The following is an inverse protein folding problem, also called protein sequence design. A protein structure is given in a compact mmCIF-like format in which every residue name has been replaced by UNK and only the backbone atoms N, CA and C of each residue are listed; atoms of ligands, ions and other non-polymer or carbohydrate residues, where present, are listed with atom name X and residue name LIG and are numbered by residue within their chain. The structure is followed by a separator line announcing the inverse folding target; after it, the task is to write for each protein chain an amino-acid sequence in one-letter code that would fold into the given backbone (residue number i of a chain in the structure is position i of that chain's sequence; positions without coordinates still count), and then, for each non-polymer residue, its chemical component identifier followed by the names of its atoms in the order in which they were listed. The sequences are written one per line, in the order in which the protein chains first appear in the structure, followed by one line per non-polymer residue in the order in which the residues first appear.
data_IF_479106323443
#
_entry.id   IF_479106323443
#
_cell.length_a   1.000
_cell.length_b   1.000
_cell.length_c   1.000
_cell.angle_alpha   90.00
_cell.angle_beta   90.00
_cell.angle_gamma   90.00
#
_symmetry.space_group_name_H-M   'P 1'
#
loop_
_entity.id
_entity.type
_entity.pdbx_description
1 polymer ?
#
# COMPACT_ATOMS: atom_id res chain seq x y z
N UNK A 1 -3.64 -29.72 -12.44
CA UNK A 1 -3.72 -28.11 -11.91
C UNK A 1 -2.60 -27.37 -12.16
N UNK A 2 -3.14 -25.75 -12.32
CA UNK A 2 -1.90 -24.64 -12.47
C UNK A 2 -1.30 -24.82 -11.33
N UNK A 3 -1.65 -24.51 -10.23
CA UNK A 3 -0.86 -24.76 -8.54
C UNK A 3 -0.14 -25.66 -8.98
N UNK A 4 -0.19 -26.79 -9.35
CA UNK A 4 0.89 -28.09 -9.47
C UNK A 4 1.79 -27.82 -10.62
N UNK A 5 1.52 -27.20 -11.70
CA UNK A 5 2.45 -26.74 -12.40
C UNK A 5 3.71 -25.40 -12.02
N UNK A 6 2.93 -24.58 -11.05
CA UNK A 6 3.63 -23.43 -10.56
C UNK A 6 4.62 -24.46 -9.59
N UNK A 7 3.84 -25.38 -8.36
CA UNK A 7 5.09 -26.16 -7.76
C UNK A 7 6.11 -26.70 -8.32
N UNK A 8 5.95 -27.39 -9.31
CA UNK A 8 7.01 -27.81 -10.04
C UNK A 8 8.03 -27.22 -11.01
N UNK A 9 8.39 -25.87 -10.62
CA UNK A 9 8.93 -24.64 -11.21
C UNK A 9 9.61 -24.73 -10.26
N UNK A 10 11.15 -24.17 -10.65
CA UNK A 10 12.58 -24.42 -9.87
C UNK A 10 12.03 -22.96 -9.40
N UNK A 11 12.94 -22.77 -7.97
CA UNK A 11 12.75 -21.41 -7.07
C UNK A 11 13.79 -20.32 -7.89
N UNK A 12 12.77 -19.14 -8.01
CA UNK A 12 14.04 -18.04 -8.93
C UNK A 12 14.46 -16.72 -7.68
N UNK A 13 15.66 -16.66 -7.58
CA UNK A 13 15.44 -15.30 -7.06
C UNK A 13 15.08 -14.04 -7.44
N UNK A 14 14.01 -13.26 -6.72
CA UNK A 14 13.59 -11.71 -7.45
C UNK A 14 13.64 -10.93 -6.91
N UNK A 15 13.96 -10.25 -7.27
CA UNK A 15 14.20 -8.71 -6.59
C UNK A 15 13.23 -7.77 -6.12
N UNK A 16 11.93 -7.79 -7.59
CA UNK A 16 10.82 -7.27 -7.27
C UNK A 16 9.86 -8.51 -7.74
N UNK A 17 9.04 -9.11 -6.48
CA UNK A 17 8.44 -10.43 -6.47
C UNK A 17 7.07 -9.77 -6.58
N UNK A 18 6.57 -8.27 -6.31
CA UNK A 18 5.60 -7.55 -7.30
C UNK A 18 5.14 -7.48 -9.08
N UNK A 19 6.40 -7.23 -9.29
CA UNK A 19 6.61 -7.06 -10.59
C UNK A 19 6.45 -8.36 -11.42
N UNK A 20 7.11 -9.36 -10.60
CA UNK A 20 7.41 -10.74 -11.04
C UNK A 20 6.23 -11.37 -11.45
N UNK A 21 5.10 -11.26 -10.03
CA UNK A 21 3.75 -11.88 -10.40
C UNK A 21 2.74 -11.13 -11.17
N UNK A 22 2.73 -10.06 -11.34
CA UNK A 22 2.30 -8.97 -12.64
C UNK A 22 2.09 -9.49 -13.78
N UNK A 23 3.83 -9.43 -14.18
CA UNK A 23 3.99 -10.47 -15.59
C UNK A 23 3.12 -11.45 -15.87
N UNK A 24 3.06 -12.50 -14.64
CA UNK A 24 2.46 -13.74 -14.86
C UNK A 24 1.44 -14.17 -14.74
N UNK A 25 0.50 -12.72 -15.24
CA UNK A 25 -1.14 -12.68 -14.72
C UNK A 25 -1.92 -13.72 -15.48
N UNK A 26 -1.54 -13.40 -17.07
CA UNK A 26 -1.94 -13.68 -17.95
C UNK A 26 -2.28 -15.65 -18.37
N UNK A 27 -0.87 -15.96 -17.07
CA UNK A 27 -0.71 -17.13 -17.61
C UNK A 27 -1.20 -17.79 -16.34
N UNK A 28 -1.41 -17.08 -15.14
CA UNK A 28 -1.74 -17.95 -13.93
C UNK A 28 -2.66 -16.63 -12.96
N UNK A 29 -3.99 -16.46 -13.83
CA UNK A 29 -4.67 -15.31 -13.16
C UNK A 29 -5.25 -15.39 -11.71
N UNK A 30 -5.67 -16.45 -11.27
CA UNK A 30 -6.18 -16.52 -10.20
C UNK A 30 -5.22 -16.66 -9.25
N UNK A 31 -3.71 -17.53 -9.57
CA UNK A 31 -2.65 -17.35 -8.64
C UNK A 31 -1.91 -16.44 -8.61
N UNK A 32 -2.05 -15.55 -9.78
CA UNK A 32 -1.08 -13.91 -9.03
C UNK A 32 -1.95 -13.28 -8.09
N UNK A 33 -3.25 -12.90 -8.60
CA UNK A 33 -4.13 -12.26 -7.60
C UNK A 33 -4.07 -12.67 -6.27
N UNK A 34 -4.18 -14.46 -5.65
CA UNK A 34 -3.86 -14.47 -4.33
C UNK A 34 -2.30 -14.14 -4.18
N UNK A 35 -1.62 -14.47 -4.92
CA UNK A 35 -0.09 -14.06 -4.55
C UNK A 35 -0.27 -12.87 -3.92
N UNK A 36 -0.38 -11.82 -4.74
CA UNK A 36 -0.93 -10.22 -4.47
C UNK A 36 -1.13 -9.96 -3.77
N UNK A 37 -2.31 -10.57 -3.28
CA UNK A 37 -2.97 -9.78 -2.03
C UNK A 37 -2.25 -10.56 -0.78
N UNK A 38 -1.34 -11.77 -0.56
CA UNK A 38 -0.63 -11.77 0.48
C UNK A 38 0.51 -10.89 0.34
N UNK A 39 1.04 -11.05 -0.55
CA UNK A 39 2.90 -10.12 -0.63
C UNK A 39 2.28 -8.59 -0.81
N UNK A 40 0.73 -8.29 -0.39
CA UNK A 40 0.97 -6.62 -0.26
C UNK A 40 0.46 -6.29 1.08
N UNK A 41 0.08 -7.33 1.64
CA UNK A 41 0.24 -7.30 3.60
C UNK A 41 1.58 -6.90 3.76
N UNK A 42 1.76 -5.71 4.51
CA UNK A 42 2.55 -5.30 5.43
C UNK A 42 3.01 -6.61 6.43
N UNK A 43 4.49 -6.90 6.55
CA UNK A 43 4.81 -8.42 7.14
C UNK A 43 4.63 -7.52 8.97
N UNK A 44 4.54 -6.56 9.03
CA UNK A 44 4.72 -5.59 10.96
C UNK A 44 3.73 -4.90 10.66
N UNK A 45 3.08 -4.75 11.98
CA UNK A 45 2.02 -3.49 12.38
C UNK A 45 2.92 -2.55 12.43
N UNK A 46 4.38 -1.82 12.28
CA UNK A 46 5.35 -0.55 11.99
C UNK A 46 4.74 0.19 11.40
N UNK A 47 4.27 0.24 10.03
CA UNK A 47 3.40 1.03 9.23
C UNK A 47 2.61 1.78 9.79
N UNK A 48 1.26 0.75 10.22
CA UNK A 48 0.52 1.58 11.04
C UNK A 48 1.23 2.27 12.39
N UNK A 49 1.63 1.81 12.79
CA UNK A 49 1.98 2.42 14.16
C UNK A 49 2.84 3.58 14.40
N UNK A 50 3.18 3.45 12.77
CA UNK A 50 4.34 4.70 12.40
C UNK A 50 2.94 6.23 11.92
N UNK A 51 1.96 5.39 11.69
CA UNK A 51 1.05 6.67 10.59
C UNK A 51 0.07 6.61 11.95
N UNK A 52 -0.12 5.68 12.92
CA UNK A 52 -0.66 6.50 14.77
C UNK A 52 0.27 7.32 15.25
N UNK A 53 1.28 7.29 15.42
CA UNK A 53 2.34 8.29 15.97
C UNK A 53 2.43 9.25 15.24
N UNK A 54 3.04 9.08 13.85
CA UNK A 54 2.35 10.56 13.32
C UNK A 54 1.29 11.32 13.37
N UNK A 55 0.08 10.67 13.64
CA UNK A 55 -1.50 11.11 13.64
C UNK A 55 -1.54 11.48 15.29
N UNK A 56 -0.70 10.87 16.41
CA UNK A 56 -0.58 11.68 17.20
C UNK A 56 -0.33 13.14 17.98
N UNK A 57 1.00 12.94 17.03
CA UNK A 57 1.28 14.21 16.50
C UNK A 57 0.48 15.02 16.40
N UNK A 58 -0.72 15.15 15.19
CA UNK A 58 -1.46 15.78 14.26
C UNK A 58 -2.49 16.18 15.16
N UNK A 59 -3.11 15.36 15.77
CA UNK A 59 -4.15 15.10 16.61
C UNK A 59 -4.41 16.10 17.58
N UNK A 60 -3.33 16.09 18.78
CA UNK A 60 -2.49 16.39 20.02
C UNK A 60 -2.05 18.01 19.68
N UNK A 61 -1.24 18.42 18.64
CA UNK A 61 -0.52 19.76 18.91
C UNK A 61 -1.12 20.73 17.67
N UNK A 62 -2.26 19.91 17.30
CA UNK A 62 -2.61 21.15 15.91
C UNK A 62 -4.15 21.51 15.50
N UNK A 63 -4.81 20.09 16.26
CA UNK A 63 -6.11 20.23 16.10
C UNK A 63 -7.00 19.77 17.39
N UNK A 64 -7.37 20.62 18.52
CA UNK A 64 -7.64 20.23 19.54
C UNK A 64 -9.43 20.17 18.92
N UNK A 65 -9.99 20.08 17.47
CA UNK A 65 -11.32 19.83 17.85
C UNK A 65 -11.93 19.36 16.23
N UNK A 66 -11.08 18.72 15.46
CA UNK A 66 -10.93 17.84 14.26
C UNK A 66 -11.52 16.70 13.92
N UNK A 67 -13.06 16.18 14.15
CA UNK A 67 -13.25 15.06 13.88
C UNK A 67 -12.43 14.06 13.08
N UNK A 68 -12.49 12.87 13.53
CA UNK A 68 -11.66 11.58 12.99
C UNK A 68 -11.71 10.94 11.68
N UNK A 69 -12.53 11.69 11.06
CA UNK A 69 -12.91 11.71 9.80
C UNK A 69 -11.69 12.57 8.85
N UNK A 70 -11.95 14.08 9.38
CA UNK A 70 -10.56 14.85 8.40
C UNK A 70 -9.40 14.68 8.63
N UNK A 71 -9.21 14.19 10.38
CA UNK A 71 -7.21 13.52 10.68
C UNK A 71 -6.92 12.47 9.40
N UNK A 72 -8.03 11.77 9.38
CA UNK A 72 -7.79 10.68 8.16
C UNK A 72 -7.79 11.25 6.91
N UNK A 73 -8.37 12.05 6.65
CA UNK A 73 -7.88 13.04 5.63
C UNK A 73 -6.59 13.52 4.97
N UNK A 74 -6.65 13.82 6.28
CA UNK A 74 -5.07 15.11 6.02
C UNK A 74 -4.30 13.80 6.06
N UNK A 75 -4.18 13.08 6.71
CA UNK A 75 -3.29 11.44 7.12
C UNK A 75 -2.93 10.80 5.25
N UNK A 76 -4.14 10.69 4.79
CA UNK A 76 -4.09 9.51 3.63
C UNK A 76 -3.59 11.02 2.16
N UNK A 77 -3.91 12.81 2.56
CA UNK A 77 -3.25 13.51 2.01
C UNK A 77 -1.81 13.64 1.67
N UNK A 78 -1.56 13.93 2.98
CA UNK A 78 -0.21 14.02 3.07
C UNK A 78 0.81 12.80 2.97
N UNK A 79 0.02 11.55 2.37
CA UNK A 79 0.93 9.93 2.28
C UNK A 79 0.52 9.96 0.68
N UNK A 80 -0.51 10.66 0.07
CA UNK A 80 -0.32 10.66 -1.13
C UNK A 80 0.29 11.60 -2.16
N UNK A 81 0.64 12.64 -1.39
CA UNK A 81 1.54 13.97 -1.57
C UNK A 81 3.10 13.29 -1.43
N UNK A 82 3.44 12.64 -0.62
CA UNK A 82 4.69 12.00 -0.46
C UNK A 82 4.78 10.99 -1.90
N UNK A 83 3.95 10.05 -2.12
CA UNK A 83 4.10 9.64 -3.03
C UNK A 83 4.22 9.99 -4.47
N UNK A 84 3.91 11.50 -4.63
CA UNK A 84 3.51 12.31 -6.11
C UNK A 84 2.43 11.79 -6.88
N UNK A 85 1.42 11.10 -5.75
CA UNK A 85 0.12 11.11 -6.40
C UNK A 85 -1.04 12.12 -6.50
N UNK A 86 -0.58 13.24 -5.92
CA UNK A 86 -1.13 14.48 -6.03
C UNK A 86 -0.45 15.46 -6.58
N UNK A 87 -1.05 16.18 -7.57
CA UNK A 87 -0.63 17.54 -8.34
C UNK A 87 -1.03 19.02 -7.90
N UNK A 88 0.03 19.23 -7.86
CA UNK A 88 -0.29 21.10 -6.84
C UNK A 88 -1.68 21.78 -7.75
N UNK A 89 -1.78 21.40 -8.93
CA UNK A 89 -2.61 21.95 -9.48
C UNK A 89 -4.02 21.83 -9.69
N UNK A 90 -3.83 20.31 -8.63
CA UNK A 90 -5.32 19.97 -7.65
C UNK A 90 -5.97 20.66 -6.40
N UNK A 91 -4.38 20.99 -5.83
CA UNK A 91 -4.56 21.71 -4.38
C UNK A 91 -5.12 23.10 -4.95
N UNK A 92 -4.63 24.28 -6.05
CA UNK A 92 -4.79 25.19 -6.11
C UNK A 92 -6.05 26.02 -6.66
N UNK A 93 -6.63 24.76 -7.09
CA UNK A 93 -7.77 24.90 -7.42
C UNK A 93 -9.20 25.02 -6.43
N UNK A 94 -8.96 24.81 -4.97
CA UNK A 94 -9.88 24.79 -3.88
C UNK A 94 -10.20 25.98 -3.28
#
# INVERSE_FOLDING_TARGET
DKLNSYLSTDCKHVNNVLMWWTQWQATYPTLCCMALNYLSISATSVDIEHIFSCGQLVLSHVCNHLLAQMTCAILCLSSWSLLGLVKDEDVLKV
#
